data_IF_598752387850
#
_entry.id   IF_598752387850
#
_cell.length_a   1.000
_cell.length_b   1.000
_cell.length_c   1.000
_cell.angle_alpha   90.00
_cell.angle_beta   90.00
_cell.angle_gamma   90.00
#
_symmetry.space_group_name_H-M   'P 1'
#
loop_
_entity.id
_entity.type
_entity.pdbx_description
1 polymer ?
#
# COMPACT_ATOMS: atom_id res chain seq x y z
N UNK A 1 -16.61 33.34 18.60
CA UNK A 1 -17.32 31.93 17.74
C UNK A 1 -16.18 32.16 16.39
N UNK A 2 -16.00 31.53 15.50
CA UNK A 2 -15.47 29.83 15.91
C UNK A 2 -13.94 29.73 14.76
N UNK A 3 -13.21 29.60 15.14
CA UNK A 3 -12.00 29.57 14.40
C UNK A 3 -12.23 27.85 13.74
N UNK A 4 -12.33 27.81 12.37
CA UNK A 4 -12.55 26.54 11.70
C UNK A 4 -11.12 26.68 11.50
N UNK A 5 -10.48 25.69 12.31
CA UNK A 5 -9.11 25.47 12.36
C UNK A 5 -8.69 24.50 10.78
N UNK A 6 -7.57 24.83 10.27
CA UNK A 6 -7.10 25.16 8.92
C UNK A 6 -6.98 23.67 8.12
N UNK A 7 -6.51 22.70 9.31
CA UNK A 7 -6.81 21.07 9.23
C UNK A 7 -8.58 20.78 9.48
N UNK A 8 -9.36 21.18 9.24
CA UNK A 8 -10.61 20.65 9.71
C UNK A 8 -11.42 21.47 8.40
N UNK A 9 -10.83 22.45 7.66
CA UNK A 9 -10.97 22.73 6.10
C UNK A 9 -10.42 21.84 5.16
N UNK A 10 -9.12 21.74 5.42
CA UNK A 10 -8.54 20.51 4.79
C UNK A 10 -8.99 18.95 4.21
N UNK A 11 -9.07 18.89 5.49
CA UNK A 11 -9.84 17.15 5.90
C UNK A 11 -11.07 17.49 4.91
N UNK A 12 -12.36 18.25 4.65
CA UNK A 12 -13.50 18.23 4.49
C UNK A 12 -13.23 18.82 2.53
N UNK A 13 -12.31 19.51 2.44
CA UNK A 13 -11.78 19.44 0.85
C UNK A 13 -11.29 18.07 0.92
N UNK A 14 -10.68 17.61 1.19
CA UNK A 14 -10.13 16.15 1.09
C UNK A 14 -11.19 14.78 0.81
N UNK A 15 -11.86 14.92 1.54
CA UNK A 15 -13.42 14.09 1.95
C UNK A 15 -14.30 14.41 0.18
N UNK A 16 -14.50 16.22 0.06
CA UNK A 16 -15.44 16.36 -0.92
C UNK A 16 -14.69 15.72 -2.33
N UNK A 17 -12.83 16.11 -2.77
CA UNK A 17 -12.86 15.94 -3.42
C UNK A 17 -12.88 14.32 -4.09
N UNK A 18 -12.36 13.60 -2.92
CA UNK A 18 -12.34 12.06 -2.76
C UNK A 18 -14.27 11.48 -3.29
N UNK A 19 -14.91 12.01 -2.91
CA UNK A 19 -16.24 11.57 -3.05
C UNK A 19 -16.57 12.53 -4.71
N UNK A 20 -16.19 13.49 -5.33
CA UNK A 20 -16.04 13.99 -6.82
C UNK A 20 -15.57 12.81 -7.65
N UNK A 21 -14.52 12.30 -7.40
CA UNK A 21 -13.68 11.18 -7.42
C UNK A 21 -14.44 10.15 -7.80
N UNK A 22 -14.94 9.21 -7.00
CA UNK A 22 -15.46 8.26 -6.55
C UNK A 22 -17.16 8.15 -7.94
N UNK A 23 -17.63 9.11 -7.67
CA UNK A 23 -19.14 9.52 -9.05
C UNK A 23 -18.42 9.44 -9.77
N UNK A 24 -17.22 9.99 -10.31
CA UNK A 24 -16.99 10.18 -11.64
C UNK A 24 -16.29 8.93 -12.25
N UNK A 25 -15.96 8.03 -10.97
CA UNK A 25 -15.41 6.68 -11.68
C UNK A 25 -16.33 6.33 -11.54
N UNK A 26 -17.60 5.90 -11.47
CA UNK A 26 -18.93 5.42 -11.29
C UNK A 26 -19.68 5.58 -12.15
N UNK A 27 -19.37 6.99 -13.00
CA UNK A 27 -20.20 7.67 -14.16
C UNK A 27 -19.33 7.04 -15.35
N UNK A 28 -17.84 6.53 -15.36
CA UNK A 28 -17.05 5.75 -16.24
C UNK A 28 -17.63 4.35 -16.57
N UNK A 29 -17.84 3.76 -15.52
CA UNK A 29 -18.14 2.43 -15.45
C UNK A 29 -20.06 2.28 -15.61
N UNK A 30 -20.70 3.19 -15.67
CA UNK A 30 -21.85 3.57 -16.57
C UNK A 30 -22.01 3.41 -18.12
N UNK A 31 -20.66 4.23 -18.84
CA UNK A 31 -20.41 4.62 -19.86
C UNK A 31 -19.93 3.36 -20.24
N UNK A 32 -18.84 2.40 -19.82
CA UNK A 32 -18.28 1.27 -20.08
C UNK A 32 -19.37 -0.20 -20.43
N UNK A 33 -20.18 -0.33 -18.95
CA UNK A 33 -20.73 -1.38 -18.96
C UNK A 33 -22.20 -1.17 -19.26
N UNK A 34 -22.82 -0.34 -19.83
CA UNK A 34 -24.38 0.35 -20.07
C UNK A 34 -25.55 -0.82 -19.37
N UNK A 35 -25.27 -2.15 -19.93
CA UNK A 35 -26.41 -2.87 -19.62
C UNK A 35 -26.06 -3.57 -18.75
N UNK A 36 -24.86 -3.28 -17.90
CA UNK A 36 -24.51 -4.38 -16.56
C UNK A 36 -24.04 -3.85 -15.67
N UNK A 37 -24.29 -1.71 -15.42
CA UNK A 37 -23.51 -1.45 -14.66
C UNK A 37 -24.98 -0.39 -14.93
N UNK A 38 -26.19 0.14 -13.83
CA UNK A 38 -27.02 1.05 -13.07
C UNK A 38 -26.09 1.78 -12.17
N UNK A 39 -25.97 2.90 -12.39
CA UNK A 39 -25.20 4.32 -12.07
C UNK A 39 -25.88 4.56 -10.81
N UNK A 40 -27.60 4.69 -10.82
CA UNK A 40 -28.17 4.51 -9.85
C UNK A 40 -28.45 3.83 -8.55
N UNK A 41 -28.56 2.94 -9.03
CA UNK A 41 -28.93 1.72 -8.33
C UNK A 41 -27.61 1.64 -7.49
N UNK A 42 -26.60 1.60 -7.60
CA UNK A 42 -25.26 1.23 -7.47
C UNK A 42 -24.58 2.56 -6.61
N UNK A 43 -25.02 3.25 -6.98
CA UNK A 43 -24.71 4.58 -5.86
C UNK A 43 -25.86 4.74 -4.38
N UNK A 44 -27.22 4.65 -4.95
CA UNK A 44 -27.95 4.19 -3.88
C UNK A 44 -27.38 3.14 -2.70
N UNK A 45 -27.28 1.98 -3.08
CA UNK A 45 -26.58 0.93 -2.58
C UNK A 45 -25.39 1.24 -1.50
N UNK A 46 -24.67 2.41 -2.31
CA UNK A 46 -22.85 2.11 -1.90
C UNK A 46 -23.39 3.55 -0.56
N UNK A 47 -24.01 4.47 -0.77
CA UNK A 47 -24.65 5.35 0.11
C UNK A 47 -25.31 4.49 1.24
N UNK A 48 -26.52 3.65 1.04
CA UNK A 48 -26.70 3.09 2.38
C UNK A 48 -26.17 2.78 3.13
N UNK A 49 -25.05 1.55 2.59
CA UNK A 49 -24.40 0.51 2.83
C UNK A 49 -22.90 1.17 3.84
N UNK A 50 -22.31 2.02 2.65
CA UNK A 50 -21.07 2.48 3.30
C UNK A 50 -21.16 4.04 3.83
N UNK A 51 -22.38 4.60 3.52
CA UNK A 51 -22.38 6.40 3.76
C UNK A 51 -21.56 6.93 3.21
N UNK A 52 -20.72 6.76 2.00
CA UNK A 52 -19.80 7.45 0.94
C UNK A 52 -19.44 6.64 -0.20
N UNK A 53 -19.59 7.16 -1.33
CA UNK A 53 -19.03 6.44 -2.38
C UNK A 53 -17.56 6.42 -2.71
N UNK A 54 -16.86 7.49 -1.65
CA UNK A 54 -15.26 6.96 -1.55
C UNK A 54 -15.23 6.07 -0.79
N UNK A 55 -15.61 5.72 0.41
CA UNK A 55 -15.37 4.60 1.39
C UNK A 55 -15.69 3.41 0.73
N UNK A 56 -16.77 3.44 0.36
CA UNK A 56 -17.35 2.12 -0.92
C UNK A 56 -16.02 1.35 -1.39
N UNK A 57 -15.94 2.47 -2.40
CA UNK A 57 -14.68 2.21 -3.04
C UNK A 57 -13.38 1.58 -2.63
N UNK A 58 -13.11 2.42 -1.51
CA UNK A 58 -11.93 2.38 -1.25
C UNK A 58 -12.17 0.66 -0.31
N UNK A 59 -12.88 0.23 0.56
CA UNK A 59 -13.14 -0.66 0.99
C UNK A 59 -13.37 -2.23 -0.28
N UNK A 60 -13.67 -1.75 -1.81
CA UNK A 60 -13.51 -2.54 -2.52
C UNK A 60 -12.22 -2.57 -3.06
N UNK A 61 -11.24 -1.77 -2.73
CA UNK A 61 -10.03 -2.33 -3.08
C UNK A 61 -9.21 -2.93 -2.42
N UNK A 62 -9.55 -2.59 -0.49
CA UNK A 62 -8.82 -3.32 0.71
C UNK A 62 -9.56 -4.70 0.60
N UNK A 63 -10.97 -4.83 1.06
CA UNK A 63 -11.59 -6.01 1.23
C UNK A 63 -12.68 -6.26 0.20
N UNK A 64 -12.22 -6.64 -0.92
CA UNK A 64 -13.01 -7.07 -1.93
C UNK A 64 -14.50 -8.31 -1.88
N UNK A 65 -14.21 -9.05 -0.58
CA UNK A 65 -15.15 -10.14 -0.60
C UNK A 65 -16.28 -9.53 0.51
N UNK A 66 -15.50 -8.21 1.06
CA UNK A 66 -16.26 -7.73 2.57
C UNK A 66 -17.35 -7.03 1.46
N UNK A 67 -16.96 -5.86 0.58
CA UNK A 67 -17.65 -5.33 -0.32
C UNK A 67 -18.57 -6.01 -1.01
N UNK A 68 -18.69 -7.24 -1.88
CA UNK A 68 -19.29 -8.00 -2.45
C UNK A 68 -20.42 -8.38 -1.40
N UNK A 69 -20.52 -9.37 -0.18
CA UNK A 69 -20.95 -9.58 0.74
C UNK A 69 -22.04 -8.16 1.11
N UNK A 70 -21.66 -7.39 1.64
CA UNK A 70 -22.37 -6.32 2.01
C UNK A 70 -23.15 -5.80 1.17
N UNK A 71 -23.17 -5.82 -0.36
CA UNK A 71 -24.05 -5.38 -1.52
C UNK A 71 -24.64 -6.66 -1.78
N UNK A 72 -24.32 -8.09 -1.49
CA UNK A 72 -25.50 -9.22 -1.68
C UNK A 72 -24.56 -9.96 -2.65
N UNK A 73 -24.06 -9.36 -3.57
CA UNK A 73 -22.78 -10.12 -4.84
C UNK A 73 -23.83 -9.81 -5.69
N UNK A 74 -24.46 -8.61 -5.67
CA UNK A 74 -24.64 -7.95 -7.26
C UNK A 74 -23.98 -8.14 -8.40
N UNK A 75 -24.18 -8.49 -9.57
CA UNK A 75 -23.52 -8.67 -10.41
C UNK A 75 -22.63 -7.51 -10.67
N UNK A 76 -23.16 -5.64 -10.66
CA UNK A 76 -22.27 -4.80 -11.24
C UNK A 76 -21.22 -4.42 -9.86
N UNK A 77 -21.64 -4.77 -8.78
CA UNK A 77 -20.41 -4.62 -7.24
C UNK A 77 -19.01 -5.49 -8.08
N UNK A 78 -19.03 -7.07 -8.58
CA UNK A 78 -17.72 -7.01 -9.48
C UNK A 78 -17.04 -6.65 -10.16
N UNK A 79 -18.19 -5.46 -10.71
CA UNK A 79 -17.46 -4.88 -12.00
C UNK A 79 -16.73 -3.80 -11.13
N UNK A 80 -17.29 -2.93 -10.22
CA UNK A 80 -16.36 -2.12 -9.27
C UNK A 80 -15.47 -2.97 -8.39
N UNK A 81 -15.48 -3.73 -8.07
CA UNK A 81 -13.90 -4.94 -7.28
C UNK A 81 -12.92 -4.53 -8.48
N UNK A 82 -12.93 -5.49 -9.59
CA UNK A 82 -12.52 -5.48 -10.76
C UNK A 82 -11.81 -4.02 -11.16
N UNK A 83 -12.72 -3.32 -11.34
CA UNK A 83 -12.13 -1.73 -11.52
C UNK A 83 -10.93 -1.28 -10.29
N UNK A 84 -11.26 -1.05 -9.30
CA UNK A 84 -10.70 -0.72 -8.22
C UNK A 84 -9.85 -1.86 -7.71
N UNK A 85 -9.41 -2.69 -8.07
CA UNK A 85 -8.47 -3.56 -7.74
C UNK A 85 -7.62 -3.41 -8.59
N UNK A 86 -7.98 -2.57 -10.08
CA UNK A 86 -6.72 -2.14 -11.01
C UNK A 86 -5.97 -0.41 -10.80
N UNK A 87 -7.39 -0.16 -10.30
CA UNK A 87 -7.44 1.85 -10.36
C UNK A 87 -6.96 2.00 -9.13
N UNK A 88 -7.46 1.50 -8.41
CA UNK A 88 -7.54 2.34 -6.76
C UNK A 88 -6.51 1.97 -6.09
N UNK A 89 -5.67 0.68 -6.34
CA UNK A 89 -4.80 0.29 -5.21
C UNK A 89 -3.99 1.63 -4.45
N UNK A 90 -4.20 1.17 -3.23
CA UNK A 90 -4.07 2.48 -2.32
C UNK A 90 -2.49 3.57 -2.81
N UNK A 91 -2.41 4.35 -2.71
CA UNK A 91 -1.04 5.17 -2.47
C UNK A 91 -0.04 4.65 -2.32
N UNK A 92 0.57 3.61 -1.67
CA UNK A 92 1.93 2.90 -0.84
C UNK A 92 2.58 3.94 -0.40
N UNK A 93 2.79 4.49 0.39
CA UNK A 93 4.62 5.24 1.08
C UNK A 93 5.51 4.41 0.43
N UNK A 94 6.45 4.73 -0.36
CA UNK A 94 7.58 4.24 -0.89
C UNK A 94 8.79 4.80 0.15
N UNK A 95 9.37 3.87 0.95
CA UNK A 95 10.43 4.64 1.07
C UNK A 95 11.60 3.76 0.67
N UNK A 96 12.60 4.64 0.16
CA UNK A 96 14.26 3.90 -0.06
C UNK A 96 14.93 4.18 0.96
N UNK A 97 15.68 3.22 1.37
CA UNK A 97 16.86 3.44 1.79
C UNK A 97 18.43 2.37 1.45
N UNK A 98 18.65 3.01 2.11
CA UNK A 98 20.50 1.97 1.53
C UNK A 98 21.40 1.37 3.05
N UNK A 99 20.91 -0.01 2.65
CA UNK A 99 22.30 -0.68 3.50
C UNK A 99 23.62 -1.35 3.44
N UNK A 100 24.42 -1.64 4.07
CA UNK A 100 26.08 -1.76 3.81
C UNK A 100 26.00 -3.14 4.27
N UNK A 101 26.55 -4.10 3.69
CA UNK A 101 26.97 -5.33 4.08
C UNK A 101 28.31 -5.71 3.83
N UNK A 102 28.78 -6.19 4.61
CA UNK A 102 30.27 -6.67 4.62
C UNK A 102 30.37 -8.20 5.74
N UNK A 103 31.03 -8.82 4.26
CA UNK A 103 31.57 -10.29 5.79
C UNK A 103 33.15 -10.90 4.68
N UNK A 104 33.73 -10.93 5.66
CA UNK A 104 35.27 -11.25 5.81
C UNK A 104 35.33 -12.46 5.59
N UNK A 105 34.04 -13.49 5.81
CA UNK A 105 34.36 -14.64 6.27
C UNK A 105 34.53 -15.77 4.18
N UNK A 106 35.17 -16.45 4.22
CA UNK A 106 35.30 -17.16 3.07
C UNK A 106 34.30 -17.76 2.01
N UNK A 107 33.20 -17.97 2.65
CA UNK A 107 31.84 -17.76 2.55
C UNK A 107 31.56 -16.55 2.42
N UNK A 108 31.53 -15.15 2.23
CA UNK A 108 30.47 -14.05 2.57
C UNK A 108 29.77 -13.72 2.16
N UNK A 109 29.62 -14.48 0.47
CA UNK A 109 28.37 -14.51 -0.73
C UNK A 109 27.49 -15.04 0.40
N UNK A 110 27.48 -16.26 0.27
CA UNK A 110 26.46 -17.08 1.06
C UNK A 110 25.82 -16.33 2.20
N UNK A 111 26.66 -15.94 3.50
CA UNK A 111 26.22 -15.24 4.22
C UNK A 111 25.54 -14.17 4.07
N UNK A 112 26.01 -13.34 3.24
CA UNK A 112 25.25 -12.31 3.05
C UNK A 112 23.51 -12.56 2.01
N UNK A 113 23.57 -13.59 1.10
CA UNK A 113 22.14 -13.94 0.57
C UNK A 113 21.69 -14.56 1.36
N UNK A 114 21.86 -14.94 2.35
CA UNK A 114 20.79 -16.05 3.35
C UNK A 114 20.58 -14.48 4.99
N UNK A 115 21.40 -13.70 4.97
CA UNK A 115 21.32 -12.46 5.72
C UNK A 115 19.59 -11.85 4.91
N UNK A 116 19.87 -11.63 3.64
CA UNK A 116 19.07 -10.66 2.85
C UNK A 116 18.11 -11.68 2.53
N UNK A 117 17.63 -12.73 2.41
CA UNK A 117 16.61 -13.47 2.86
C UNK A 117 16.01 -13.72 4.04
N UNK A 118 16.44 -13.49 5.15
CA UNK A 118 16.24 -13.65 6.28
C UNK A 118 15.34 -12.16 6.84
N UNK A 119 15.62 -10.89 5.69
CA UNK A 119 15.20 -10.04 5.82
C UNK A 119 14.24 -9.48 5.15
N UNK A 120 13.72 -10.26 3.72
CA UNK A 120 12.27 -10.61 3.13
C UNK A 120 10.97 -10.83 4.09
N UNK A 121 10.39 -9.56 3.91
CA UNK A 121 9.18 -9.62 4.82
C UNK A 121 7.78 -8.78 3.76
N UNK A 122 6.64 -9.23 4.13
CA UNK A 122 5.57 -8.05 3.55
C UNK A 122 5.83 -6.50 3.09
N UNK A 123 5.73 -6.18 1.99
CA UNK A 123 6.25 -4.81 1.65
C UNK A 123 7.64 -4.50 1.80
N UNK A 124 8.59 -5.10 1.99
CA UNK A 124 9.95 -5.53 1.51
C UNK A 124 10.98 -5.54 0.23
N UNK A 125 11.53 -4.43 -0.48
CA UNK A 125 11.98 -5.52 -1.58
C UNK A 125 13.18 -4.91 -1.45
N UNK A 126 14.06 -6.14 -1.64
CA UNK A 126 15.72 -5.69 -1.72
C UNK A 126 16.30 -5.63 -3.22
N UNK A 127 17.12 -5.34 -3.29
CA UNK A 127 17.87 -5.08 -4.86
C UNK A 127 19.36 -4.59 -4.66
N UNK A 128 20.87 -5.56 -4.97
CA UNK A 128 21.52 -5.41 -5.34
C UNK A 128 22.35 -4.16 -6.44
N UNK A 129 22.82 -3.44 -5.78
CA UNK A 129 22.97 -1.47 -6.39
C UNK A 129 25.01 -2.02 -6.60
N UNK A 130 25.55 -2.37 -5.61
CA UNK A 130 26.94 -2.68 -5.73
C UNK A 130 27.63 -2.89 -4.29
N UNK A 131 28.85 -3.61 -4.31
CA UNK A 131 29.33 -3.83 -3.37
C UNK A 131 29.96 -2.85 -2.97
N UNK A 132 29.92 -2.44 -1.48
CA UNK A 132 28.82 -3.22 -0.66
C UNK A 132 27.45 -2.82 0.10
N UNK A 133 27.00 -2.05 -0.99
CA UNK A 133 25.75 -2.00 -0.53
C UNK A 133 24.41 -2.72 -1.41
N UNK A 134 23.36 -2.62 -0.67
CA UNK A 134 22.25 -2.79 -1.39
C UNK A 134 20.88 -1.69 -0.63
N UNK A 135 19.65 -1.93 -1.51
CA UNK A 135 19.09 -0.94 -1.82
C UNK A 135 17.58 -2.04 -0.85
N UNK A 136 16.87 -1.44 -0.18
CA UNK A 136 15.75 -1.55 0.81
C UNK A 136 14.76 -0.80 0.39
N UNK A 137 13.47 -1.31 -0.25
CA UNK A 137 12.37 -0.49 -0.31
C UNK A 137 11.32 -1.13 0.43
N UNK A 138 11.01 -0.30 1.15
CA UNK A 138 9.66 -0.04 1.86
C UNK A 138 8.20 0.49 1.50
N UNK A 139 7.36 -0.63 0.92
CA UNK A 139 5.92 0.17 0.77
C UNK A 139 4.89 -0.69 1.66
N UNK A 140 3.90 0.58 2.37
CA UNK A 140 3.02 0.66 3.22
C UNK A 140 2.11 1.54 2.77
N UNK A 141 0.96 1.20 3.27
CA UNK A 141 -0.31 1.83 3.49
C UNK A 141 0.05 3.19 4.51
N UNK A 142 0.99 3.96 4.92
CA UNK A 142 1.29 4.72 5.94
C UNK A 142 2.91 5.03 5.89
N UNK A 143 3.53 6.19 5.51
CA UNK A 143 4.97 6.42 6.27
C UNK A 143 5.71 5.72 7.12
N UNK A 144 5.26 6.17 8.27
CA UNK A 144 5.94 5.06 9.45
C UNK A 144 5.37 3.89 9.17
N UNK A 145 5.11 3.45 8.86
CA UNK A 145 4.43 2.28 8.52
C UNK A 145 5.62 1.40 7.84
N UNK A 146 5.82 2.21 6.83
CA UNK A 146 6.87 1.59 5.63
C UNK A 146 8.40 2.02 6.57
N UNK A 147 8.50 2.88 7.00
CA UNK A 147 10.02 3.35 7.71
C UNK A 147 10.24 2.40 8.99
N UNK A 148 8.69 1.68 10.28
CA UNK A 148 9.26 0.88 10.51
C UNK A 148 9.31 -0.31 10.08
N UNK A 149 8.65 -0.94 8.81
CA UNK A 149 9.24 -1.94 8.29
C UNK A 149 10.84 -2.07 7.56
N UNK A 150 10.96 -1.29 7.10
CA UNK A 150 12.50 -1.31 6.88
C UNK A 150 13.29 -1.31 8.13
N UNK A 151 13.06 -0.57 9.15
CA UNK A 151 14.23 -0.64 10.36
C UNK A 151 14.22 -2.00 10.56
N UNK A 152 12.87 -2.84 10.80
CA UNK A 152 13.08 -3.88 10.91
C UNK A 152 13.67 -5.33 10.50
N UNK A 153 13.14 -4.86 9.01
CA UNK A 153 14.01 -6.02 8.23
C UNK A 153 15.23 -5.58 8.09
N UNK A 154 15.82 -4.41 8.17
CA UNK A 154 17.36 -3.97 8.26
C UNK A 154 18.05 -4.48 9.62
N UNK A 155 17.16 -4.63 10.68
CA UNK A 155 17.91 -4.77 11.68
C UNK A 155 17.89 -6.58 12.02
N UNK A 156 17.22 -7.62 11.46
CA UNK A 156 16.93 -8.93 10.82
C UNK A 156 18.38 -9.60 10.14
N UNK A 157 18.44 -8.66 9.02
CA UNK A 157 19.67 -8.45 8.14
C UNK A 157 21.17 -8.22 8.92
N UNK A 158 21.16 -7.46 9.65
CA UNK A 158 22.52 -6.77 10.50
C UNK A 158 22.65 -7.67 11.66
N UNK A 159 21.15 -8.35 12.19
CA UNK A 159 21.44 -9.33 13.37
C UNK A 159 22.38 -10.97 13.06
N UNK A 160 21.65 -10.94 11.65
CA UNK A 160 22.02 -12.48 10.73
C UNK A 160 23.31 -12.06 10.31
N UNK A 161 24.05 -11.30 9.93
CA UNK A 161 25.37 -10.94 9.75
C UNK A 161 26.30 -11.20 10.63
N UNK A 162 26.05 -10.09 12.02
CA UNK A 162 26.49 -10.70 12.90
C UNK A 162 27.11 -11.80 13.55
N UNK A 163 25.95 -12.33 13.55
CA UNK A 163 25.69 -13.95 13.91
C UNK A 163 27.10 -14.57 13.13
N UNK A 164 27.27 -14.20 11.86
CA UNK A 164 28.27 -15.02 10.66
C UNK A 164 29.38 -14.32 10.91
N UNK A 165 29.64 -13.77 11.87
CA UNK A 165 31.35 -12.36 11.22
C UNK A 165 31.62 -11.82 10.70
N UNK A 166 29.51 -11.07 9.77
CA UNK A 166 29.92 -10.34 9.34
C UNK A 166 29.52 -8.73 10.25
N UNK A 167 29.46 -7.50 9.34
CA UNK A 167 29.17 -6.33 9.55
C UNK A 167 28.11 -5.79 9.10
N UNK A 168 27.32 -4.92 9.28
CA UNK A 168 26.31 -4.62 8.54
C UNK A 168 25.53 -3.04 8.91
N UNK A 169 25.67 -2.02 8.48
CA UNK A 169 24.93 -0.82 8.62
C UNK A 169 23.83 0.08 7.80
N UNK A 170 23.12 0.67 8.64
CA UNK A 170 21.93 1.01 8.12
C UNK A 170 21.16 0.63 8.49
N UNK A 171 19.58 0.28 7.72
CA UNK A 171 19.13 1.01 6.74
C UNK A 171 19.32 2.84 6.53
N UNK A 172 20.14 3.30 5.66
CA UNK A 172 19.96 4.65 5.81
C UNK A 172 18.88 5.16 4.47
N UNK A 173 18.13 6.26 5.11
CA UNK A 173 17.28 6.87 3.70
C UNK A 173 17.84 7.35 2.75
N UNK A 174 17.46 7.45 1.32
CA UNK A 174 17.50 8.12 0.43
C UNK A 174 17.51 9.20 0.16
#
# INVERSE_FOLDING_TARGET
MRRVNDHQKREKLKEWKNEQRAEKILSNLSVQFPEKFDKNVAVEMMEEKFGSLADALDLAAVEPDQFLSELGNEGWASIIVTYAKENLKPPTAELRGVIKLRSSSGDGIEVIKKALQAGEMEGIEISYIGAPQYRIVSRAEDPKIAEDNMRKSGEIIISYLKKHWGIGEGPVKE
#
